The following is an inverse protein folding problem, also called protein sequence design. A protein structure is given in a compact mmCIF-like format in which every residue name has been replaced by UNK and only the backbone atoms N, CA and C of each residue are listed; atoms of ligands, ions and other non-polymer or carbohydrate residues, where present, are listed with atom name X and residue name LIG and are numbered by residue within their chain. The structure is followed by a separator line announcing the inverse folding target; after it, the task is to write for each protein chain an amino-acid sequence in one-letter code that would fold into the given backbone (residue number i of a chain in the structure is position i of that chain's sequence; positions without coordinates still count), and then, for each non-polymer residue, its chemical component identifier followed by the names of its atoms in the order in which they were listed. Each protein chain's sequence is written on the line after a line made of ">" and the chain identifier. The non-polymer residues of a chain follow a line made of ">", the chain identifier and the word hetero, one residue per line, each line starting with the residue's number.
data_IF_641202878414
#
_entry.id   IF_641202878414
#
_cell.length_a   1.000
_cell.length_b   1.000
_cell.length_c   1.000
_cell.angle_alpha   90.00
_cell.angle_beta   90.00
_cell.angle_gamma   90.00
#
_symmetry.space_group_name_H-M   'P 1'
#
loop_
_entity.id
_entity.type
_entity.pdbx_description
1 polymer ?
#
# COMPACT_ATOMS: atom_id res chain seq x y z
N UNK A 1 -8.45 3.12 -9.52
CA UNK A 1 -7.95 2.06 -8.83
C UNK A 1 -7.35 0.98 -10.24
N UNK A 2 -7.93 0.56 -11.14
CA UNK A 2 -7.14 -0.07 -11.79
C UNK A 2 -5.61 0.35 -12.18
N UNK A 3 -5.15 1.51 -12.74
CA UNK A 3 -3.96 2.13 -12.97
C UNK A 3 -3.38 1.69 -12.15
N UNK A 4 -3.81 2.38 -10.89
CA UNK A 4 -2.91 2.42 -9.53
C UNK A 4 -2.33 1.00 -8.99
N UNK A 5 -3.01 0.41 -8.98
CA UNK A 5 -2.42 -1.40 -8.87
C UNK A 5 -1.58 -2.11 -9.68
N UNK A 6 -2.01 -1.85 -11.06
CA UNK A 6 -1.36 -2.07 -12.24
C UNK A 6 0.45 -1.09 -12.00
N UNK A 7 0.52 -0.08 -11.71
CA UNK A 7 1.59 0.80 -11.60
C UNK A 7 2.69 0.42 -10.67
N UNK A 8 1.44 0.33 -9.16
CA UNK A 8 2.32 -0.28 -7.89
C UNK A 8 2.78 -1.54 -8.19
N UNK A 9 2.14 -2.87 -8.46
CA UNK A 9 2.53 -3.83 -9.31
C UNK A 9 3.61 -4.30 -9.98
N UNK A 10 3.78 -2.99 -10.86
CA UNK A 10 4.78 -3.24 -12.19
C UNK A 10 5.80 -2.76 -11.75
N UNK A 11 5.98 -1.74 -10.55
CA UNK A 11 6.97 -1.21 -9.69
C UNK A 11 7.93 -2.31 -8.63
N UNK A 12 7.13 -2.91 -7.98
CA UNK A 12 7.10 -3.61 -6.87
C UNK A 12 7.68 -5.13 -7.16
N UNK A 13 6.90 -5.54 -7.70
CA UNK A 13 7.16 -7.00 -8.34
C UNK A 13 8.89 -7.13 -9.05
N UNK A 14 8.88 -6.27 -9.63
CA UNK A 14 10.69 -6.79 -10.59
C UNK A 14 11.62 -6.04 -9.14
N UNK A 15 11.15 -5.14 -8.31
CA UNK A 15 11.83 -4.67 -7.33
C UNK A 15 12.48 -6.06 -6.42
N UNK A 16 11.36 -7.18 -6.20
CA UNK A 16 11.57 -8.09 -5.69
C UNK A 16 11.94 -9.48 -5.73
N UNK A 17 12.21 -9.11 -7.22
CA UNK A 17 12.98 -10.73 -8.08
C UNK A 17 11.37 -11.26 -8.39
N UNK A 18 10.72 -10.97 -8.43
CA UNK A 18 9.02 -11.77 -9.22
C UNK A 18 9.55 -11.19 -10.44
N UNK A 19 9.03 -12.44 -11.63
CA UNK A 19 8.28 -11.89 -12.53
C UNK A 19 6.88 -12.08 -13.18
N UNK A 20 6.57 -12.26 -14.16
CA UNK A 20 4.94 -11.94 -14.88
C UNK A 20 3.74 -12.49 -14.43
N UNK A 21 4.74 -13.91 -13.83
CA UNK A 21 3.58 -14.55 -13.17
C UNK A 21 3.20 -14.17 -11.71
N UNK A 22 4.03 -13.57 -11.17
CA UNK A 22 3.86 -13.08 -9.83
C UNK A 22 3.54 -11.54 -10.03
N UNK A 23 3.54 -10.98 -11.50
CA UNK A 23 3.44 -9.59 -10.83
C UNK A 23 1.59 -9.96 -11.41
N UNK A 24 1.15 -10.63 -12.17
CA UNK A 24 -0.12 -11.23 -12.63
C UNK A 24 -1.02 -11.63 -11.27
N UNK A 25 -0.40 -12.58 -10.26
CA UNK A 25 -1.29 -12.96 -9.44
C UNK A 25 -1.21 -11.72 -8.28
N UNK A 26 -0.49 -10.79 -7.71
CA UNK A 26 -0.78 -9.48 -7.37
C UNK A 26 -1.48 -8.83 -7.98
N UNK A 27 -1.56 -8.35 -9.33
CA UNK A 27 -3.22 -7.96 -9.89
C UNK A 27 -4.23 -8.46 -9.28
N UNK A 28 -4.15 -9.99 -9.67
CA UNK A 28 -5.73 -10.43 -9.29
C UNK A 28 -6.05 -10.24 -8.32
N UNK A 29 -5.19 -10.47 -6.79
CA UNK A 29 -5.32 -10.62 -5.89
C UNK A 29 -5.77 -9.24 -5.26
N UNK A 30 -4.95 -8.42 -5.48
CA UNK A 30 -5.53 -6.81 -5.14
C UNK A 30 -6.67 -5.98 -5.79
N UNK A 31 -6.88 -6.79 -6.60
CA UNK A 31 -8.25 -6.49 -7.31
C UNK A 31 -9.50 -7.30 -7.05
N UNK A 32 -9.86 -8.48 -6.48
CA UNK A 32 -10.03 -9.41 -5.48
C UNK A 32 -10.40 -8.61 -4.64
N UNK A 33 -9.55 -8.65 -3.40
CA UNK A 33 -10.18 -7.71 -2.47
C UNK A 33 -9.99 -6.17 -2.54
N UNK A 34 -9.58 -5.62 -3.36
CA UNK A 34 -10.28 -4.41 -3.72
C UNK A 34 -11.82 -4.32 -3.77
N UNK A 35 -12.27 -5.07 -4.61
CA UNK A 35 -14.04 -5.40 -4.86
C UNK A 35 -14.17 -5.74 -3.09
N UNK A 36 -13.83 -6.69 -2.43
CA UNK A 36 -14.33 -7.03 -1.22
C UNK A 36 -14.49 -5.76 -0.59
N UNK A 37 -13.28 -4.99 -0.11
CA UNK A 37 -13.60 -4.14 0.67
C UNK A 37 -14.00 -2.97 0.02
N UNK A 38 -14.41 -2.56 -1.41
CA UNK A 38 -15.63 -1.56 -1.35
C UNK A 38 -17.00 -2.32 -1.18
N UNK A 39 -16.91 -3.59 -1.05
CA UNK A 39 -18.65 -4.40 -1.22
C UNK A 39 -18.93 -4.01 0.42
N UNK A 40 -17.87 -4.24 1.03
CA UNK A 40 -17.96 -4.09 2.57
C UNK A 40 -18.22 -2.82 3.24
N UNK A 41 -17.31 -1.78 2.18
CA UNK A 41 -17.33 -0.13 2.76
C UNK A 41 -18.85 0.01 2.08
N UNK A 42 -19.79 -0.34 1.04
CA UNK A 42 -20.87 0.07 0.50
C UNK A 42 -22.04 -0.37 1.43
N UNK A 43 -21.94 -2.01 1.88
CA UNK A 43 -22.88 -2.13 2.87
C UNK A 43 -22.70 -2.17 4.05
N UNK A 44 -21.63 -2.46 4.65
CA UNK A 44 -21.48 -2.99 6.55
C UNK A 44 -20.99 -1.35 6.59
N UNK A 45 -20.31 -0.68 5.94
CA UNK A 45 -19.51 0.41 6.33
C UNK A 45 -19.92 1.25 6.33
N UNK A 46 -19.65 2.89 5.75
CA UNK A 46 -20.23 4.05 5.78
C UNK A 46 -21.40 3.84 4.80
N UNK A 47 -21.54 3.30 4.04
CA UNK A 47 -22.39 2.81 3.06
C UNK A 47 -22.79 4.18 1.50
N UNK A 48 -21.27 5.19 1.95
CA UNK A 48 -21.07 6.02 1.00
C UNK A 48 -20.19 5.31 -0.19
N UNK A 49 -20.49 5.80 -1.33
CA UNK A 49 -19.81 5.00 -2.41
C UNK A 49 -18.24 5.42 -2.99
N UNK A 50 -17.45 4.68 -2.19
CA UNK A 50 -16.57 5.17 -1.80
C UNK A 50 -15.54 3.89 -2.53
N UNK A 51 -14.59 4.02 -3.76
CA UNK A 51 -13.90 2.67 -4.11
C UNK A 51 -12.85 2.60 -3.78
N UNK A 52 -11.66 1.54 -2.73
CA UNK A 52 -11.00 1.37 -1.88
C UNK A 52 -10.28 0.68 -2.83
N UNK A 53 -9.16 1.02 -2.86
CA UNK A 53 -7.84 0.99 -3.56
C UNK A 53 -6.20 0.63 -2.95
N UNK A 54 -5.47 0.26 -3.65
CA UNK A 54 -4.02 0.85 -2.75
C UNK A 54 -3.38 1.52 -2.85
N UNK A 55 -2.77 2.35 -1.72
CA UNK A 55 -2.46 3.24 -1.62
C UNK A 55 -1.17 3.74 -2.53
N UNK A 56 -0.67 4.82 -2.75
CA UNK A 56 0.83 5.10 -3.26
C UNK A 56 1.79 5.52 -1.88
N UNK A 57 1.06 6.12 -0.78
CA UNK A 57 1.88 6.47 0.02
C UNK A 57 2.90 5.28 0.58
N UNK A 58 2.31 3.83 0.05
CA UNK A 58 2.83 2.64 1.08
C UNK A 58 3.85 2.49 0.04
N UNK A 59 3.76 2.82 -1.20
CA UNK A 59 5.22 2.49 -2.32
C UNK A 59 6.29 2.52 -1.71
N UNK A 60 6.88 4.08 -1.27
CA UNK A 60 8.23 3.97 -0.79
C UNK A 60 8.70 2.50 0.39
N UNK A 61 7.74 2.96 1.51
CA UNK A 61 7.99 1.46 2.25
C UNK A 61 8.15 0.68 1.69
N UNK A 62 7.33 -0.23 1.00
CA UNK A 62 7.33 -1.57 0.28
C UNK A 62 8.75 -1.49 -0.72
N UNK A 63 9.35 -0.38 -0.57
CA UNK A 63 10.44 -0.89 -1.63
C UNK A 63 11.63 -0.74 -1.10
N UNK A 64 11.38 0.22 0.04
CA UNK A 64 12.43 0.16 1.27
C UNK A 64 12.47 -0.92 1.68
N UNK A 65 11.32 -2.07 2.00
CA UNK A 65 11.92 -3.48 2.74
C UNK A 65 12.38 -4.36 1.21
N UNK A 66 11.79 -3.87 0.55
CA UNK A 66 12.40 -4.66 -1.20
C UNK A 66 14.21 -4.73 -1.12
N UNK A 67 14.28 -3.53 -0.49
CA UNK A 67 15.93 -3.18 -1.18
C UNK A 67 16.74 -3.61 0.68
N UNK A 68 15.78 -4.20 1.66
CA UNK A 68 16.29 -4.07 2.94
C UNK A 68 17.63 -5.60 2.77
N UNK A 69 18.52 -5.02 3.98
CA UNK A 69 20.09 -6.29 3.38
C UNK A 69 19.45 -7.63 4.35
N UNK A 70 18.51 -7.86 4.78
CA UNK A 70 17.25 -8.94 5.06
C UNK A 70 16.84 -9.72 3.72
N UNK A 71 16.87 -9.56 2.75
CA UNK A 71 16.58 -9.54 1.35
C UNK A 71 17.46 -10.04 0.67
N UNK A 72 18.81 -9.26 0.66
CA UNK A 72 19.99 -9.50 -0.55
C UNK A 72 20.48 -10.72 0.05
N UNK A 73 19.95 -11.74 1.49
CA UNK A 73 20.73 -12.94 1.55
C UNK A 73 19.67 -14.02 0.56
N UNK A 74 19.38 -13.68 0.36
CA UNK A 74 18.54 -14.77 -0.83
C UNK A 74 18.78 -14.73 -2.01
N UNK A 75 19.79 -15.94 -2.67
CA UNK A 75 20.03 -15.78 -3.91
C UNK A 75 19.06 -16.52 -5.30
N UNK A 76 17.93 -17.03 -4.73
CA UNK A 76 16.51 -17.24 -5.27
C UNK A 76 15.41 -16.06 -5.66
N UNK A 77 15.20 -15.47 -6.77
CA UNK A 77 14.73 -14.99 -6.90
C UNK A 77 13.05 -15.01 -6.57
N UNK A 78 12.72 -16.38 -7.01
CA UNK A 78 11.41 -16.41 -6.11
C UNK A 78 11.29 -16.45 -4.74
N UNK A 79 12.27 -17.11 -4.22
CA UNK A 79 12.61 -16.57 -2.51
C UNK A 79 12.26 -15.74 -1.97
N UNK A 80 12.97 -14.93 -2.89
CA UNK A 80 13.27 -13.53 -2.35
C UNK A 80 12.09 -12.33 -2.43
N UNK A 81 11.04 -12.66 -3.58
CA UNK A 81 9.75 -12.74 -3.84
C UNK A 81 8.66 -13.13 -2.74
N UNK A 82 9.35 -14.11 -1.95
CA UNK A 82 8.02 -14.59 -1.27
C UNK A 82 8.28 -14.10 -0.27
N UNK A 83 9.37 -14.17 -0.21
CA UNK A 83 10.04 -13.50 1.93
C UNK A 83 9.42 -11.77 1.48
N UNK A 84 9.85 -11.16 0.43
CA UNK A 84 9.68 -9.43 0.43
C UNK A 84 7.93 -9.04 0.41
N UNK A 85 7.23 -9.96 -0.10
CA UNK A 85 5.96 -9.70 -0.11
C UNK A 85 5.15 -10.21 1.24
N UNK A 86 5.65 -11.07 1.88
CA UNK A 86 5.15 -11.81 2.94
C UNK A 86 5.98 -10.72 4.17
N UNK A 87 7.06 -10.09 4.11
CA UNK A 87 7.76 -8.64 5.32
C UNK A 87 6.33 -7.78 4.73
N UNK A 88 6.50 -7.73 3.71
CA UNK A 88 5.26 -5.99 3.40
C UNK A 88 4.35 -6.35 3.86
N UNK A 89 3.38 -7.19 3.92
CA UNK A 89 1.90 -7.75 4.43
C UNK A 89 2.23 -7.21 5.69
N UNK A 90 3.26 -8.74 6.25
CA UNK A 90 2.82 -8.24 7.63
C UNK A 90 3.10 -7.11 8.22
N UNK A 91 3.86 -6.40 7.84
CA UNK A 91 4.25 -4.88 8.25
C UNK A 91 2.57 -3.71 7.76
N UNK A 92 1.90 -3.89 6.94
CA UNK A 92 0.69 -3.52 6.76
C UNK A 92 -0.50 -3.68 7.34
N UNK A 93 -0.23 -5.10 8.02
CA UNK A 93 -1.28 -5.83 8.95
C UNK A 93 -1.33 -5.00 10.51
N UNK A 94 0.35 -5.30 10.70
CA UNK A 94 0.28 -4.04 11.86
C UNK A 94 0.25 -2.79 12.20
N UNK A 95 0.29 -2.05 10.91
CA UNK A 95 0.28 -0.53 10.69
C UNK A 95 -1.20 -0.69 10.60
N UNK A 96 -2.51 -1.58 9.97
CA UNK A 96 -3.29 -1.40 9.88
C UNK A 96 -4.03 -1.85 11.33
N UNK A 97 -3.34 -2.47 12.04
CA UNK A 97 -3.65 -2.49 13.74
C UNK A 97 -3.77 -1.36 14.53
N UNK A 98 -2.20 -0.22 14.56
CA UNK A 98 -2.28 1.01 15.06
C UNK A 98 -3.13 1.27 14.25
N UNK A 99 -3.15 2.24 13.25
CA UNK A 99 -4.20 2.70 12.79
C UNK A 99 -5.84 2.42 13.04
N UNK A 100 -6.13 1.75 13.00
CA UNK A 100 -7.84 0.84 13.36
C UNK A 100 -7.89 1.59 15.19
N UNK A 101 -6.78 1.30 16.14
CA UNK A 101 -7.02 1.50 17.48
C UNK A 101 -6.55 2.98 17.53
N UNK A 102 -5.86 3.87 17.07
CA UNK A 102 -5.69 5.17 16.88
C UNK A 102 -6.92 6.22 16.06
N UNK A 103 -7.69 4.94 15.24
CA UNK A 103 -9.12 5.69 14.56
C UNK A 103 -10.16 5.50 16.08
N UNK A 104 -9.90 4.21 16.45
CA UNK A 104 -11.41 4.54 17.44
C UNK A 104 -10.76 5.06 18.79
N UNK A 105 -9.51 5.40 19.25
CA UNK A 105 -9.78 6.27 20.33
C UNK A 105 -10.18 7.91 19.63
N UNK A 106 -10.12 8.03 18.39
CA UNK A 106 -10.68 9.26 18.57
C UNK A 106 -9.76 10.05 18.09
N UNK A 107 -8.81 9.93 18.50
CA UNK A 107 -7.00 10.50 18.69
C UNK A 107 -6.96 11.35 16.87
N UNK A 108 -7.54 10.79 15.91
CA UNK A 108 -7.51 11.36 14.63
C UNK A 108 -8.47 12.60 14.35
N UNK A 109 -9.37 12.58 14.85
CA UNK A 109 -9.73 14.41 15.30
C UNK A 109 -8.87 15.30 15.89
N UNK A 110 -8.25 14.88 16.97
CA UNK A 110 -7.07 16.00 17.14
C UNK A 110 -6.19 16.29 16.42
N UNK A 111 -5.61 15.35 15.49
CA UNK A 111 -4.72 15.37 14.34
C UNK A 111 -5.29 16.51 13.32
N UNK A 112 -6.39 15.86 12.74
CA UNK A 112 -7.24 16.64 12.12
C UNK A 112 -7.36 18.00 12.06
N UNK A 113 -7.35 18.62 13.54
CA UNK A 113 -7.37 20.05 13.69
C UNK A 113 -6.29 21.01 12.82
N UNK A 114 -4.94 20.47 12.90
CA UNK A 114 -3.22 20.78 12.72
C UNK A 114 -3.25 20.77 11.27
N UNK A 115 -3.93 19.88 10.68
CA UNK A 115 -3.83 19.78 9.41
C UNK A 115 -4.46 20.68 8.38
N UNK A 116 -4.37 21.86 8.58
CA UNK A 116 -4.70 23.23 7.64
C UNK A 116 -4.46 22.95 5.55
N UNK A 117 -5.36 23.41 5.00
CA UNK A 117 -5.24 22.85 3.79
C UNK A 117 -4.00 23.34 3.58
N UNK A 118 -3.45 24.43 4.04
CA UNK A 118 -1.79 25.35 3.63
C UNK A 118 -0.99 24.14 3.82
N UNK A 119 -0.65 23.22 4.92
CA UNK A 119 0.05 22.36 5.00
C UNK A 119 -0.26 21.39 4.23
N UNK A 120 -1.31 20.30 4.12
CA UNK A 120 -1.62 19.42 3.27
C UNK A 120 -1.75 19.92 1.72
N UNK A 121 -1.73 20.43 1.35
CA UNK A 121 -1.39 21.11 -0.53
C UNK A 121 0.13 20.65 -0.94
N UNK A 122 1.07 21.01 0.16
CA UNK A 122 2.72 20.48 -0.12
C UNK A 122 2.70 19.43 -0.32
N UNK A 123 1.93 18.68 0.95
CA UNK A 123 2.57 17.26 1.70
C UNK A 123 2.15 16.48 0.35
N UNK A 124 0.79 16.78 -0.24
CA UNK A 124 -0.18 15.53 -1.45
C UNK A 124 1.01 15.77 -2.63
N UNK A 125 1.52 17.58 -2.69
CA UNK A 125 2.12 17.52 -3.75
C UNK A 125 3.20 16.69 -4.17
N UNK A 126 4.25 16.90 -3.03
CA UNK A 126 5.51 16.26 -2.39
C UNK A 126 5.14 14.67 -2.69
N UNK A 127 4.35 14.22 -2.13
CA UNK A 127 3.85 12.94 -2.47
C UNK A 127 3.66 12.52 -3.25
N UNK A 128 2.92 13.35 -4.55
CA UNK A 128 2.73 12.77 -5.73
C UNK A 128 3.77 12.90 -7.00
N UNK A 129 4.89 13.91 -6.59
CA UNK A 129 5.71 14.24 -7.53
C UNK A 129 7.10 13.26 -7.17
N UNK A 130 7.21 13.15 -6.01
CA UNK A 130 7.98 11.86 -5.57
C UNK A 130 7.72 10.98 -6.42
N UNK A 131 6.53 10.41 -7.08
CA UNK A 131 6.34 9.32 -7.47
C UNK A 131 6.84 9.58 -8.84
N UNK A 132 7.00 10.58 -9.67
CA UNK A 132 7.08 10.97 -10.77
C UNK A 132 8.49 10.94 -11.16
N UNK A 133 9.61 11.21 -9.87
CA UNK A 133 10.75 11.06 -10.18
C UNK A 133 11.21 9.48 -10.08
N UNK A 134 10.68 8.81 -9.76
CA UNK A 134 10.81 7.47 -9.11
C UNK A 134 10.68 6.15 -10.45
#
# INVERSE_FOLDING_TARGET
>A
MLGTLVIISTILVPLMGGGNVEKAQMIQTMLFVAGIKTLLQTLVGTRLPVVIGPSFAFLIPAISVAFSTRMSTFLNPNQRFKQSIRAVQGALIIASFVQAIIGFFGFWSIFARFLSPLSVVPLVTLTGLGLFVL
#
